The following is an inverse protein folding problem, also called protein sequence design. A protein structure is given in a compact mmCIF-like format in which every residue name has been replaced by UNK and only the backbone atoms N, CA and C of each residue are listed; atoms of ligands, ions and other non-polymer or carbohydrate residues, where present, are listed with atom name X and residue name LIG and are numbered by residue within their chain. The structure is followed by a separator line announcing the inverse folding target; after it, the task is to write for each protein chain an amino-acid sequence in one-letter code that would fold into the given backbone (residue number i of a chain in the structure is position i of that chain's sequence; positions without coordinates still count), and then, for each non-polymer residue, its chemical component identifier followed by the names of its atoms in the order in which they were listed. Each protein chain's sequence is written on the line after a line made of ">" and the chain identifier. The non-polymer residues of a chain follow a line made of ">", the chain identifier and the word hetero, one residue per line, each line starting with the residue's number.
data_IF_298735018283
#
_entry.id   IF_298735018283
#
_cell.length_a   1.000
_cell.length_b   1.000
_cell.length_c   1.000
_cell.angle_alpha   90.00
_cell.angle_beta   90.00
_cell.angle_gamma   90.00
#
_symmetry.space_group_name_H-M   'P 1'
#
loop_
_entity.id
_entity.type
_entity.pdbx_description
1 polymer ?
#
# COMPACT_ATOMS: atom_id res chain seq x y z
N UNK A 1 14.47 5.69 -8.52
CA UNK A 1 13.17 5.68 -8.31
C UNK A 1 12.22 4.46 -9.48
N UNK A 2 12.85 4.34 -10.63
CA UNK A 2 11.86 3.70 -11.48
C UNK A 2 12.33 2.24 -10.73
N UNK A 3 13.50 1.90 -10.64
CA UNK A 3 13.89 0.74 -9.90
C UNK A 3 12.98 0.00 -8.68
N UNK A 4 13.47 1.21 -7.88
CA UNK A 4 12.77 1.08 -6.21
C UNK A 4 10.52 0.69 -6.81
N UNK A 5 10.32 1.81 -7.44
CA UNK A 5 9.12 1.00 -7.93
C UNK A 5 8.46 0.40 -8.67
N UNK A 6 9.58 -0.38 -9.43
CA UNK A 6 9.64 -1.54 -10.39
C UNK A 6 9.79 -2.78 -8.98
N UNK A 7 10.10 -2.47 -8.47
CA UNK A 7 10.28 -3.60 -6.68
C UNK A 7 9.70 -3.85 -5.89
N UNK A 8 8.67 -2.46 -5.66
CA UNK A 8 7.51 -2.13 -4.63
C UNK A 8 6.39 -2.48 -5.42
N UNK A 9 6.32 -2.58 -6.60
CA UNK A 9 4.78 -3.37 -7.38
C UNK A 9 5.07 -4.90 -7.00
N UNK A 10 6.60 -5.24 -7.85
CA UNK A 10 5.97 -6.81 -7.66
C UNK A 10 6.08 -7.26 -6.73
N UNK A 11 7.03 -6.52 -5.30
CA UNK A 11 6.66 -7.15 -4.02
C UNK A 11 5.14 -7.04 -3.48
N UNK A 12 4.13 -5.69 -3.95
CA UNK A 12 2.87 -5.90 -3.71
C UNK A 12 2.50 -6.90 -4.53
N UNK A 13 2.32 -7.08 -5.61
CA UNK A 13 1.92 -8.38 -6.54
C UNK A 13 1.73 -9.54 -5.23
N UNK A 14 3.31 -10.06 -5.49
CA UNK A 14 3.54 -11.01 -4.33
C UNK A 14 2.63 -11.11 -3.15
N UNK A 15 2.73 -10.39 -2.55
CA UNK A 15 2.02 -9.77 -1.23
C UNK A 15 0.46 -10.06 -1.26
N UNK A 16 0.48 -9.44 -2.06
CA UNK A 16 -1.27 -9.82 -2.66
C UNK A 16 -1.59 -11.00 -2.42
N UNK A 17 -1.20 -12.08 -3.18
CA UNK A 17 -1.14 -13.32 -3.63
C UNK A 17 -0.91 -13.87 -2.11
N UNK A 18 -0.48 -13.99 -1.36
CA UNK A 18 0.17 -14.12 0.18
C UNK A 18 -1.55 -13.72 0.68
N UNK A 19 -1.65 -13.03 0.59
CA UNK A 19 -2.88 -11.99 1.60
C UNK A 19 -4.29 -12.80 1.39
N UNK A 20 -4.31 -12.89 -0.25
CA UNK A 20 -5.28 -13.27 -0.68
C UNK A 20 -5.78 -15.03 -0.67
N UNK A 21 -4.84 -15.67 -0.10
CA UNK A 21 -4.75 -16.91 0.19
C UNK A 21 -5.41 -17.91 -0.60
N UNK A 22 -5.83 -17.63 -2.13
CA UNK A 22 -6.72 -18.33 -2.69
C UNK A 22 -7.84 -17.85 -2.15
N UNK A 23 -8.51 -17.10 -1.17
CA UNK A 23 -10.17 -16.49 -1.11
C UNK A 23 -10.38 -14.71 -1.98
N UNK A 24 -10.92 -15.28 -2.33
CA UNK A 24 -11.29 -14.02 -3.79
C UNK A 24 -12.47 -12.89 -2.99
N UNK A 25 -13.05 -14.04 -2.05
CA UNK A 25 -14.46 -13.13 -1.32
C UNK A 25 -14.13 -11.62 -0.81
N UNK A 26 -12.91 -11.75 0.10
CA UNK A 26 -12.55 -10.85 1.08
C UNK A 26 -12.19 -9.34 0.23
N UNK A 27 -12.43 -8.03 0.86
CA UNK A 27 -11.37 -6.94 0.77
C UNK A 27 -9.96 -7.47 1.21
N UNK A 28 -9.07 -6.74 0.84
CA UNK A 28 -7.80 -6.42 0.77
C UNK A 28 -7.28 -5.02 0.46
N UNK A 29 -6.50 -4.43 1.12
CA UNK A 29 -5.78 -2.85 1.50
C UNK A 29 -4.91 -3.23 2.08
N UNK A 30 -4.03 -2.81 1.54
CA UNK A 30 -2.57 -2.63 1.83
C UNK A 30 -1.65 -0.89 1.80
N UNK A 31 -0.79 -1.18 1.93
CA UNK A 31 0.03 0.21 1.61
C UNK A 31 1.64 -0.34 1.11
N UNK A 32 2.12 -1.19 -0.29
CA UNK A 32 3.27 -1.71 0.02
C UNK A 32 4.77 -0.76 0.24
N UNK A 33 4.66 0.05 -0.42
CA UNK A 33 5.09 1.52 0.09
C UNK A 33 5.42 1.40 1.74
N UNK A 34 4.52 1.49 1.97
CA UNK A 34 4.93 1.56 3.26
C UNK A 34 5.68 0.31 4.52
N UNK A 35 4.95 -0.96 3.80
CA UNK A 35 5.09 -2.21 4.21
C UNK A 35 7.04 -2.01 3.80
N UNK A 36 7.33 -2.39 2.73
CA UNK A 36 8.67 -2.78 1.99
C UNK A 36 9.64 -1.07 2.55
N UNK A 37 9.18 0.09 2.81
CA UNK A 37 9.86 1.23 3.77
C UNK A 37 10.47 0.61 4.67
N UNK A 38 9.22 -0.09 5.79
CA UNK A 38 9.28 -0.50 6.74
C UNK A 38 10.12 -1.38 7.32
N UNK A 39 10.01 -2.45 5.94
CA UNK A 39 11.07 -3.70 6.19
C UNK A 39 12.91 -3.09 6.30
N UNK A 40 12.96 -2.11 4.79
CA UNK A 40 14.12 -1.59 4.80
C UNK A 40 14.74 -0.79 5.78
N UNK A 41 14.08 -0.49 6.77
CA UNK A 41 14.66 0.02 7.82
C UNK A 41 15.03 -1.13 8.62
N UNK A 42 14.82 -2.27 9.07
CA UNK A 42 15.45 -3.77 9.35
C UNK A 42 16.62 -4.21 8.75
N UNK A 43 16.82 -3.90 7.13
CA UNK A 43 17.25 -4.37 6.37
C UNK A 43 18.90 -3.44 6.84
N UNK A 44 18.64 -2.50 6.51
CA UNK A 44 19.78 -1.32 7.62
C UNK A 44 20.62 -2.27 8.20
N UNK A 45 20.25 -3.02 9.05
CA UNK A 45 21.20 -3.48 10.46
C UNK A 45 20.94 -4.85 10.10
N UNK A 46 20.23 -5.34 9.12
CA UNK A 46 20.31 -7.00 8.29
C UNK A 46 21.61 -7.44 8.16
N UNK A 47 22.64 -8.37 8.03
CA UNK A 47 23.41 -8.79 8.13
C UNK A 47 23.82 -10.76 7.23
N UNK A 48 24.39 -10.80 6.39
CA UNK A 48 24.62 -12.74 6.11
C UNK A 48 23.04 -12.38 5.57
N UNK A 49 22.33 -13.94 5.87
CA UNK A 49 21.07 -14.47 5.38
C UNK A 49 19.93 -13.76 5.28
N UNK A 50 20.16 -13.49 6.52
CA UNK A 50 18.07 -12.50 6.89
C UNK A 50 18.42 -11.39 5.72
N UNK A 51 19.98 -10.87 5.45
CA UNK A 51 19.85 -9.81 4.97
C UNK A 51 19.27 -9.81 3.29
N UNK A 52 20.02 -10.98 2.95
CA UNK A 52 20.04 -11.95 1.57
C UNK A 52 18.34 -11.88 1.11
N UNK A 53 17.42 -12.89 2.18
CA UNK A 53 16.34 -13.19 2.25
C UNK A 53 15.21 -11.80 2.16
N UNK A 54 15.46 -10.81 2.57
CA UNK A 54 14.87 -9.85 2.83
C UNK A 54 15.48 -8.95 1.04
N UNK A 55 16.11 -8.82 0.68
CA UNK A 55 16.12 -8.45 -0.29
C UNK A 55 15.46 -8.76 -1.93
N UNK A 56 15.78 -9.97 -1.62
CA UNK A 56 14.55 -11.00 -2.70
C UNK A 56 13.40 -11.07 -2.20
N UNK A 57 12.91 -11.21 -1.11
CA UNK A 57 11.27 -10.71 -0.57
C UNK A 57 10.62 -9.45 -1.39
N UNK A 58 11.70 -8.44 -0.49
CA UNK A 58 11.32 -6.79 -1.01
C UNK A 58 11.77 -6.70 -2.55
N UNK A 59 11.88 -7.37 -3.50
CA UNK A 59 11.90 -7.57 -4.76
C UNK A 59 13.26 -6.29 -4.88
N UNK A 60 14.21 -6.12 -4.69
CA UNK A 60 15.86 -5.37 -4.45
C UNK A 60 16.40 -6.03 -5.22
N UNK A 61 16.41 -7.29 -5.65
CA UNK A 61 17.50 -8.35 -6.98
C UNK A 61 16.71 -7.66 -8.13
N UNK A 62 17.89 -7.97 -9.05
CA UNK A 62 17.77 -7.70 -10.50
C UNK A 62 16.93 -8.61 -10.76
N UNK A 63 15.93 -8.14 -11.78
CA UNK A 63 15.23 -9.31 -13.05
C UNK A 63 16.44 -10.20 -13.33
N UNK A 64 16.29 -11.44 -13.64
CA UNK A 64 17.15 -12.13 -14.54
C UNK A 64 16.89 -11.30 -16.25
N UNK A 65 18.15 -11.25 -16.41
CA UNK A 65 18.33 -11.03 -17.71
C UNK A 65 17.89 -12.71 -18.91
N UNK A 66 16.97 -12.56 -19.64
CA UNK A 66 16.84 -13.85 -20.45
C UNK A 66 18.20 -14.02 -21.14
N UNK A 67 18.82 -15.37 -20.76
CA UNK A 67 20.22 -15.94 -21.34
C UNK A 67 21.38 -15.54 -20.23
N UNK A 68 21.48 -14.87 -19.56
CA UNK A 68 22.68 -14.45 -18.49
C UNK A 68 23.48 -15.98 -17.95
N UNK A 69 24.10 -16.03 -17.67
CA UNK A 69 25.04 -17.52 -17.26
C UNK A 69 24.93 -16.84 -16.02
N UNK A 70 25.27 -15.56 -15.75
CA UNK A 70 25.25 -15.23 -13.88
C UNK A 70 24.45 -14.38 -13.73
N UNK A 71 24.20 -14.22 -12.20
CA UNK A 71 23.25 -13.61 -11.60
C UNK A 71 23.55 -11.68 -11.92
N UNK A 72 22.60 -11.12 -12.38
CA UNK A 72 22.71 -9.63 -12.76
C UNK A 72 23.24 -8.58 -11.18
N UNK A 73 24.34 -7.52 -11.25
CA UNK A 73 24.75 -7.44 -10.02
C UNK A 73 23.97 -6.79 -9.24
N UNK A 74 23.49 -7.08 -7.94
CA UNK A 74 22.76 -6.86 -6.80
C UNK A 74 23.02 -4.82 -6.79
N UNK A 75 21.54 -5.13 -6.89
CA UNK A 75 21.10 -3.14 -6.24
C UNK A 75 22.15 -2.84 -5.34
N UNK A 76 22.80 -1.86 -5.23
CA UNK A 76 23.57 -2.17 -4.26
C UNK A 76 22.65 -1.19 -2.95
N UNK A 77 22.87 -1.63 -1.40
CA UNK A 77 22.01 -1.57 -0.24
C UNK A 77 22.11 -0.05 -0.89
N UNK A 78 22.70 0.90 -0.64
CA UNK A 78 22.83 2.89 -0.28
C UNK A 78 21.98 3.00 -1.47
N UNK A 79 21.58 2.59 -2.48
CA UNK A 79 21.12 2.94 -3.19
C UNK A 79 19.56 2.40 -3.20
N UNK A 80 19.30 1.81 -2.62
CA UNK A 80 17.29 1.74 -2.23
C UNK A 80 17.46 2.91 -1.00
N UNK A 81 17.99 2.75 -0.17
CA UNK A 81 17.92 3.63 1.09
C UNK A 81 17.62 4.60 0.55
N UNK A 82 18.77 5.76 -0.32
CA UNK A 82 18.97 6.79 -1.01
C UNK A 82 17.21 7.11 -1.77
N UNK A 83 17.12 5.68 -2.25
CA UNK A 83 15.47 6.11 -3.75
C UNK A 83 14.74 5.92 -2.63
N UNK A 84 14.26 5.31 -1.30
CA UNK A 84 13.60 5.39 -0.26
C UNK A 84 13.32 7.08 0.14
N UNK A 85 14.96 7.47 0.43
CA UNK A 85 14.61 8.94 1.27
C UNK A 85 14.29 9.78 0.10
N UNK A 86 14.30 9.82 -0.94
CA UNK A 86 14.19 10.72 -2.48
C UNK A 86 12.13 10.80 -2.77
N UNK A 87 11.77 9.44 -2.89
CA UNK A 87 10.23 9.16 -2.75
C UNK A 87 9.80 9.57 -1.77
N UNK A 88 10.24 9.09 -0.50
CA UNK A 88 9.82 9.41 0.77
C UNK A 88 9.76 11.59 0.74
N UNK A 89 10.72 12.11 0.71
CA UNK A 89 10.74 13.48 0.24
C UNK A 89 10.09 14.35 -0.75
N UNK A 90 9.84 13.50 -1.90
CA UNK A 90 8.75 13.55 -3.36
C UNK A 90 7.62 13.69 -2.92
N UNK A 91 7.18 12.35 -1.65
CA UNK A 91 5.76 12.61 -1.40
C UNK A 91 5.20 13.32 -0.27
N UNK A 92 6.14 13.89 0.36
CA UNK A 92 5.49 14.54 1.71
C UNK A 92 6.34 16.16 1.39
N UNK A 93 6.53 16.87 -0.15
CA UNK A 93 6.97 18.10 -0.25
C UNK A 93 5.79 18.73 0.59
N UNK A 94 6.39 19.94 0.45
CA UNK A 94 5.16 21.48 1.09
C UNK A 94 4.38 21.33 0.18
N UNK A 95 3.15 21.92 0.45
CA UNK A 95 2.39 22.15 -1.07
C UNK A 95 1.55 21.06 -1.42
N UNK A 96 2.12 19.85 -1.12
CA UNK A 96 1.11 18.63 -1.68
C UNK A 96 -0.02 18.90 -1.61
N UNK A 97 -1.19 18.59 -2.63
CA UNK A 97 -2.32 18.65 -2.36
C UNK A 97 -3.54 17.87 -1.62
N UNK A 98 -2.63 17.08 -1.15
CA UNK A 98 -3.13 15.76 -0.41
C UNK A 98 -2.30 15.70 0.98
N UNK A 99 -2.98 15.19 2.01
CA UNK A 99 -2.45 14.35 3.22
C UNK A 99 -1.67 13.16 3.17
N UNK A 100 -1.03 12.52 3.44
CA UNK A 100 -0.06 11.89 3.66
C UNK A 100 0.73 10.97 4.88
N UNK A 101 0.01 10.69 6.03
CA UNK A 101 0.29 10.36 7.33
C UNK A 101 1.57 8.89 7.29
N UNK A 102 2.13 8.73 7.13
CA UNK A 102 3.52 7.72 7.42
C UNK A 102 3.91 7.31 8.63
N UNK A 103 3.20 6.63 9.75
CA UNK A 103 3.23 6.47 11.13
C UNK A 103 4.35 4.85 10.93
N UNK A 104 5.81 5.12 10.66
CA UNK A 104 6.46 3.77 10.45
C UNK A 104 7.66 4.44 11.33
N UNK A 105 8.02 3.02 12.21
CA UNK A 105 8.59 3.48 13.44
C UNK A 105 9.12 1.80 14.59
N UNK A 106 10.68 1.66 14.62
CA UNK A 106 10.80 0.26 15.43
C UNK A 106 10.85 0.55 16.67
N UNK A 107 10.21 -0.17 17.39
CA UNK A 107 10.01 -0.53 19.35
C UNK A 107 10.77 -1.59 19.80
N UNK A 108 11.70 -1.50 19.86
CA UNK A 108 13.47 -2.29 20.80
C UNK A 108 13.42 -2.04 22.14
N UNK A 109 13.12 -3.27 23.07
CA UNK A 109 13.75 -3.86 24.01
C UNK A 109 15.01 -2.97 24.50
N UNK A 110 14.89 -2.52 25.70
CA UNK A 110 15.54 -1.22 26.38
C UNK A 110 16.99 -1.65 26.75
N UNK A 111 16.86 -3.31 26.40
CA UNK A 111 18.28 -4.32 27.33
C UNK A 111 19.52 -4.15 26.14
N UNK A 112 18.71 -3.76 24.62
CA UNK A 112 19.78 -4.44 23.51
C UNK A 112 20.66 -3.37 23.28
N UNK A 113 20.88 -2.24 24.20
CA UNK A 113 22.10 -1.54 23.68
C UNK A 113 21.75 -1.05 22.63
N UNK A 114 20.92 -0.28 21.76
CA UNK A 114 20.75 0.02 20.28
C UNK A 114 21.68 1.36 20.49
N UNK A 115 21.44 2.21 21.19
CA UNK A 115 22.44 3.56 21.61
C UNK A 115 24.18 3.06 20.96
N UNK A 116 24.34 2.01 21.10
CA UNK A 116 25.85 1.99 20.38
C UNK A 116 26.09 1.58 18.97
N UNK A 117 25.24 1.99 18.29
CA UNK A 117 25.25 1.65 16.96
C UNK A 117 24.61 2.57 16.08
N UNK A 118 25.38 3.84 16.28
CA UNK A 118 25.00 5.24 16.47
C UNK A 118 25.07 5.24 14.57
N UNK A 119 25.77 4.72 13.66
CA UNK A 119 25.76 4.39 12.42
C UNK A 119 24.08 4.42 11.52
N UNK A 120 23.36 3.20 12.47
CA UNK A 120 22.30 2.53 12.43
C UNK A 120 21.24 3.78 12.33
N UNK A 121 21.64 4.47 13.67
CA UNK A 121 20.05 5.69 13.97
C UNK A 121 20.01 6.55 13.23
N UNK A 122 21.80 6.96 12.76
CA UNK A 122 21.99 8.00 11.53
C UNK A 122 20.95 7.46 10.10
N UNK A 123 21.60 6.61 9.77
CA UNK A 123 20.63 5.71 8.85
C UNK A 123 19.22 5.92 8.61
N UNK A 124 18.57 5.29 9.97
CA UNK A 124 17.31 5.17 9.71
C UNK A 124 16.69 6.80 9.66
N UNK A 125 16.96 7.78 10.52
CA UNK A 125 16.86 9.33 10.56
C UNK A 125 17.05 10.21 9.08
N UNK A 126 18.31 9.65 8.42
CA UNK A 126 18.82 10.15 7.22
C UNK A 126 17.72 9.65 6.17
N UNK A 127 17.21 8.09 5.93
CA UNK A 127 17.16 7.74 5.07
C UNK A 127 14.99 7.70 5.29
N UNK A 128 15.24 7.49 6.22
CA UNK A 128 13.37 7.10 6.62
C UNK A 128 12.83 8.53 7.32
N UNK A 129 13.29 9.16 7.92
CA UNK A 129 12.88 10.33 9.03
C UNK A 129 12.41 9.40 10.15
N UNK A 130 12.85 8.13 10.08
CA UNK A 130 12.48 7.00 11.62
C UNK A 130 12.84 6.99 12.27
N UNK A 131 13.11 6.81 13.76
CA UNK A 131 13.41 6.27 14.79
C UNK A 131 13.29 5.24 15.31
N UNK A 132 14.36 5.02 16.39
CA UNK A 132 14.05 3.47 17.05
C UNK A 132 13.91 4.11 18.22
N UNK A 133 12.80 3.45 19.13
CA UNK A 133 12.77 4.09 20.38
C UNK A 133 12.23 2.66 21.41
N UNK A 134 13.34 2.95 22.15
CA UNK A 134 13.79 1.84 23.12
C UNK A 134 12.56 1.74 24.51
N UNK A 135 12.34 0.77 24.49
CA UNK A 135 10.40 0.46 25.65
C UNK A 135 11.13 -0.88 26.44
N UNK A 136 10.44 -1.08 27.81
CA UNK A 136 10.89 -2.21 28.50
C UNK A 136 9.48 -2.97 28.09
N UNK A 137 9.78 -3.70 27.59
CA UNK A 137 8.72 -5.32 27.03
C UNK A 137 8.65 -5.68 28.24
N UNK A 138 10.05 -6.22 28.90
CA UNK A 138 10.70 -7.30 29.69
C UNK A 138 9.59 -7.26 30.87
N UNK A 139 9.78 -5.87 31.38
CA UNK A 139 8.83 -5.67 32.91
C UNK A 139 7.47 -4.47 32.62
N UNK A 140 7.30 -4.52 31.18
CA UNK A 140 6.07 -3.32 31.13
C UNK A 140 5.66 -3.64 29.73
N UNK A 141 5.67 -4.42 29.18
CA UNK A 141 4.73 -5.07 27.93
C UNK A 141 3.38 -4.31 27.77
N UNK A 142 2.40 -4.70 28.60
CA UNK A 142 1.25 -3.90 28.09
C UNK A 142 1.53 -2.34 28.07
N UNK A 143 2.03 -1.44 28.96
CA UNK A 143 2.56 -0.10 29.08
C UNK A 143 3.15 0.42 27.69
N UNK A 144 3.94 -0.85 27.03
CA UNK A 144 4.30 -0.18 26.08
C UNK A 144 3.51 -0.24 24.88
N UNK A 145 2.60 -1.27 24.78
CA UNK A 145 1.29 -1.56 23.90
C UNK A 145 0.72 -0.11 23.89
N UNK A 146 0.46 0.05 24.56
CA UNK A 146 -0.43 1.51 25.19
C UNK A 146 -0.12 1.85 24.38
N UNK A 147 1.05 2.60 24.82
CA UNK A 147 2.34 3.80 24.16
C UNK A 147 2.23 3.94 22.85
N UNK A 148 2.78 2.81 22.31
CA UNK A 148 2.91 2.20 20.55
C UNK A 148 1.01 2.85 20.17
N UNK A 149 0.16 2.25 20.59
CA UNK A 149 -0.94 2.33 20.20
C UNK A 149 -1.59 3.86 20.34
N UNK A 150 -1.07 4.49 21.36
CA UNK A 150 -1.25 6.37 21.32
C UNK A 150 -0.14 6.80 20.23
N UNK A 151 0.65 6.48 20.29
CA UNK A 151 1.67 7.23 19.23
C UNK A 151 1.51 7.00 17.28
N UNK A 152 0.94 6.11 17.51
CA UNK A 152 -0.01 5.39 15.97
C UNK A 152 -1.28 6.47 16.01
N UNK A 153 -1.79 6.46 16.72
CA UNK A 153 -3.04 7.33 16.88
C UNK A 153 -2.85 8.50 16.57
N UNK A 154 -2.18 9.29 17.03
CA UNK A 154 -1.53 10.48 16.68
C UNK A 154 -0.97 11.02 15.80
N UNK A 155 -0.25 10.01 15.02
CA UNK A 155 0.92 10.00 13.93
C UNK A 155 -0.33 9.58 12.58
N UNK A 156 -1.52 9.28 12.70
CA UNK A 156 -2.14 9.18 11.69
C UNK A 156 -4.11 9.91 11.80
N UNK A 157 -3.51 10.86 12.61
CA UNK A 157 -4.98 11.70 13.06
C UNK A 157 -5.83 10.72 13.22
N UNK A 158 -5.78 9.90 14.28
CA UNK A 158 -7.11 9.23 14.88
C UNK A 158 -7.55 8.49 14.34
N UNK A 159 -7.29 8.07 12.84
CA UNK A 159 -7.83 7.21 12.37
C UNK A 159 -7.53 6.06 12.23
N UNK A 160 -6.26 5.38 12.95
CA UNK A 160 -5.47 4.28 13.17
C UNK A 160 -5.84 3.98 14.61
N UNK A 161 -6.56 3.40 15.35
CA UNK A 161 -6.82 3.41 16.67
C UNK A 161 -6.17 1.86 16.94
N UNK A 162 -6.02 1.14 18.03
CA UNK A 162 -5.72 0.31 19.03
C UNK A 162 -4.99 -1.23 17.72
N UNK A 163 -3.81 -0.44 16.83
CA UNK A 163 -2.72 -1.37 15.92
C UNK A 163 -2.58 -2.48 16.70
N UNK A 164 -2.23 -2.32 17.84
CA UNK A 164 -1.11 -3.59 18.67
C UNK A 164 -2.73 -4.23 20.00
N UNK A 165 -3.26 -5.26 19.13
CA UNK A 165 -4.21 -5.77 19.97
C UNK A 165 -3.79 -6.50 21.28
N UNK A 166 -4.64 -6.54 22.54
CA UNK A 166 -4.29 -7.39 23.95
C UNK A 166 -3.23 -8.31 23.39
N UNK A 167 -2.17 -8.61 24.01
CA UNK A 167 -1.61 -10.12 23.77
C UNK A 167 -0.49 -10.36 22.65
N UNK A 168 -0.56 -9.14 21.86
CA UNK A 168 0.17 -8.90 20.38
C UNK A 168 1.73 -8.85 21.19
N UNK A 169 1.98 -8.35 22.31
CA UNK A 169 3.36 -8.00 22.60
C UNK A 169 3.69 -8.39 24.38
N UNK A 170 4.63 -9.32 24.39
CA UNK A 170 5.25 -10.04 25.93
C UNK A 170 6.28 -9.27 26.60
N UNK A 171 6.78 -9.71 27.60
CA UNK A 171 7.94 -10.09 28.14
C UNK A 171 9.21 -10.89 27.13
N UNK A 172 8.83 -11.50 26.28
CA UNK A 172 9.59 -11.85 25.40
C UNK A 172 9.76 -11.23 24.07
N UNK A 173 9.68 -10.24 24.10
CA UNK A 173 9.54 -9.37 22.60
C UNK A 173 10.56 -8.37 22.50
N UNK A 174 11.33 -8.70 21.77
CA UNK A 174 12.68 -8.11 21.70
C UNK A 174 12.66 -6.62 20.53
N UNK A 175 11.96 -7.08 19.82
CA UNK A 175 11.76 -5.69 18.22
C UNK A 175 10.12 -5.62 17.86
N UNK A 176 9.91 -4.75 17.68
CA UNK A 176 8.48 -4.30 17.07
C UNK A 176 8.48 -3.55 15.88
N UNK A 177 8.38 -3.95 14.38
CA UNK A 177 8.07 -2.91 13.62
C UNK A 177 6.82 -2.50 13.32
N UNK A 178 6.44 -1.36 13.60
CA UNK A 178 5.19 -0.52 13.41
C UNK A 178 5.18 -0.36 12.50
N UNK A 179 4.08 -0.42 11.36
CA UNK A 179 3.33 -0.08 10.33
C UNK A 179 2.40 0.64 9.56
N UNK A 180 1.89 1.64 10.02
CA UNK A 180 0.58 2.49 9.81
C UNK A 180 0.74 3.90 8.99
N UNK A 181 -0.31 3.70 7.87
CA UNK A 181 -0.55 4.80 6.86
C UNK A 181 -1.96 5.08 6.73
N UNK A 182 -1.91 6.33 6.64
CA UNK A 182 -3.30 7.28 6.41
C UNK A 182 -3.10 8.04 4.87
N UNK A 183 -4.01 7.74 4.28
CA UNK A 183 -3.74 8.84 3.27
C UNK A 183 -5.30 9.82 2.90
N UNK A 184 -5.49 11.11 2.89
CA UNK A 184 -6.25 11.72 2.19
C UNK A 184 -6.25 12.92 1.17
N UNK A 185 -6.72 12.99 0.00
CA UNK A 185 -6.87 13.55 -0.85
C UNK A 185 -7.40 13.87 -1.59
N UNK A 186 -8.15 15.01 -2.07
CA UNK A 186 -9.26 15.26 -2.86
C UNK A 186 -9.40 15.14 -4.60
N UNK A 187 -10.18 14.70 -5.18
CA UNK A 187 -10.36 14.10 -6.84
C UNK A 187 -10.07 15.88 -7.42
N UNK A 188 -9.28 15.54 -9.34
CA UNK A 188 -9.01 16.48 -9.73
C UNK A 188 -11.04 17.24 -10.25
N UNK A 189 -11.62 15.89 -9.98
CA UNK A 189 -13.02 16.08 -10.08
C UNK A 189 -14.06 15.15 -9.56
N UNK A 190 -14.50 16.04 -8.85
CA UNK A 190 -15.39 15.84 -7.61
C UNK A 190 -16.66 15.43 -7.34
N UNK A 191 -17.16 14.33 -7.22
CA UNK A 191 -18.78 13.86 -7.66
C UNK A 191 -19.70 14.71 -6.97
N UNK A 192 -20.61 15.24 -7.24
CA UNK A 192 -21.54 15.94 -7.37
C UNK A 192 -22.43 15.04 -5.45
N UNK A 193 -22.86 15.71 -4.82
CA UNK A 193 -23.02 14.76 -3.44
C UNK A 193 -24.91 14.50 -3.52
N UNK A 194 -24.92 15.46 -4.37
CA UNK A 194 -26.65 15.03 -5.56
C UNK A 194 -27.01 13.97 -5.75
N UNK A 195 -26.05 13.76 -6.69
CA UNK A 195 -25.57 12.64 -7.93
C UNK A 195 -25.95 11.27 -7.02
N UNK A 196 -25.25 11.20 -5.16
CA UNK A 196 -25.04 9.94 -4.80
C UNK A 196 -26.66 9.39 -4.41
N UNK A 197 -26.51 8.27 -4.85
CA UNK A 197 -27.99 7.43 -4.83
C UNK A 197 -27.77 6.17 -4.25
N UNK A 198 -29.20 5.28 -3.76
CA UNK A 198 -28.90 4.39 -3.44
C UNK A 198 -28.83 2.95 -5.09
N UNK A 199 -27.12 2.56 -4.69
CA UNK A 199 -27.20 1.65 -5.72
C UNK A 199 -26.94 0.08 -5.36
N UNK A 200 -26.67 -1.22 -6.35
CA UNK A 200 -26.66 -2.74 -5.87
C UNK A 200 -25.21 -2.70 -6.32
N UNK A 201 -24.74 -3.57 -5.56
CA UNK A 201 -23.48 -3.96 -5.19
C UNK A 201 -23.58 -5.68 -5.64
N UNK A 202 -23.25 -5.74 -6.72
CA UNK A 202 -23.04 -6.89 -6.66
C UNK A 202 -21.95 -7.81 -6.45
N UNK A 203 -22.71 -9.68 -5.55
CA UNK A 203 -21.53 -10.06 -5.22
C UNK A 203 -22.30 -11.53 -5.14
N UNK A 204 -21.73 -12.73 -4.47
CA UNK A 204 -22.24 -13.79 -4.32
C UNK A 204 -23.68 -13.37 -3.48
N UNK A 205 -23.95 -12.36 -2.62
CA UNK A 205 -25.38 -11.47 -2.32
C UNK A 205 -25.05 -10.04 -2.69
N UNK A 206 -26.12 -9.49 -3.32
CA UNK A 206 -26.42 -8.12 -3.48
C UNK A 206 -26.53 -7.58 -2.37
N UNK A 207 -25.86 -6.52 -2.29
CA UNK A 207 -25.91 -5.14 -0.87
C UNK A 207 -25.90 -4.08 -1.92
N UNK A 208 -26.73 -3.25 -0.92
CA UNK A 208 -27.34 -1.60 -0.92
C UNK A 208 -25.85 -1.32 -0.85
N UNK A 209 -25.42 -0.05 -1.32
CA UNK A 209 -24.43 1.06 -1.13
C UNK A 209 -24.97 2.35 -1.89
N UNK A 210 -24.24 3.32 -0.87
CA UNK A 210 -24.42 4.64 -1.64
C UNK A 210 -23.58 4.81 -2.89
N UNK A 211 -23.89 4.57 -4.04
CA UNK A 211 -23.13 4.96 -5.20
C UNK A 211 -23.16 6.03 -5.44
N UNK A 212 -21.83 6.85 -6.17
CA UNK A 212 -21.77 8.03 -6.32
C UNK A 212 -21.48 8.48 -7.48
N UNK A 213 -22.20 9.11 -8.68
CA UNK A 213 -22.07 9.69 -9.89
C UNK A 213 -21.90 10.85 -10.63
N UNK A 214 -21.13 10.73 -11.33
CA UNK A 214 -20.04 11.93 -12.37
C UNK A 214 -20.14 11.87 -13.92
N UNK A 215 -20.25 12.66 -14.45
CA UNK A 215 -19.73 12.66 -15.89
C UNK A 215 -18.72 13.61 -16.15
N UNK A 216 -17.44 13.43 -16.95
CA UNK A 216 -16.62 14.06 -17.15
C UNK A 216 -15.83 13.29 -18.00
N UNK A 217 -14.39 14.14 -18.58
CA UNK A 217 -13.70 13.29 -19.14
C UNK A 217 -12.81 12.59 -18.77
N UNK A 218 -12.53 11.32 -18.49
CA UNK A 218 -11.59 10.73 -17.99
C UNK A 218 -10.63 10.25 -18.58
N UNK A 219 -9.01 9.15 -18.24
CA UNK A 219 -8.37 8.44 -18.78
C UNK A 219 -9.01 6.73 -18.71
N UNK A 220 -9.75 6.31 -19.66
CA UNK A 220 -10.20 5.22 -19.90
C UNK A 220 -9.50 4.10 -20.74
N UNK A 221 -9.25 2.42 -20.12
CA UNK A 221 -8.85 1.92 -21.30
C UNK A 221 -9.88 0.82 -21.45
N UNK A 222 -9.20 -0.06 -22.27
CA UNK A 222 -10.12 -1.84 -22.22
C UNK A 222 -8.79 -2.78 -22.46
N UNK A 223 -9.05 -3.71 -21.64
CA UNK A 223 -8.07 -4.77 -21.92
C UNK A 223 -8.99 -6.27 -22.02
N UNK A 224 -8.59 -6.38 -23.58
CA UNK A 224 -9.23 -7.00 -24.29
C UNK A 224 -9.05 -8.65 -23.86
N UNK A 225 -8.29 -9.03 -23.14
CA UNK A 225 -8.03 -10.37 -23.04
C UNK A 225 -8.40 -11.12 -21.28
N UNK A 226 -8.75 -9.58 -20.50
CA UNK A 226 -9.19 -9.76 -19.37
C UNK A 226 -10.84 -9.77 -19.60
N UNK A 227 -11.31 -9.32 -20.83
CA UNK A 227 -12.80 -8.33 -20.82
C UNK A 227 -12.95 -7.38 -20.08
N UNK A 228 -12.04 -6.49 -19.13
CA UNK A 228 -11.76 -5.45 -18.24
C UNK A 228 -11.94 -4.16 -18.50
N UNK A 229 -12.32 -3.01 -18.00
CA UNK A 229 -12.03 -1.74 -18.05
C UNK A 229 -10.68 -1.24 -17.27
N UNK A 230 -10.30 -0.35 -17.49
CA UNK A 230 -9.63 0.37 -16.35
C UNK A 230 -9.50 1.85 -16.37
N UNK A 231 -9.90 2.54 -15.69
CA UNK A 231 -10.21 3.92 -15.26
C UNK A 231 -8.98 4.62 -14.38
N UNK A 232 -9.14 5.97 -14.77
CA UNK A 232 -7.97 6.57 -14.18
C UNK A 232 -8.98 7.85 -13.41
N UNK A 233 -8.44 7.73 -12.05
CA UNK A 233 -9.44 9.26 -11.36
C UNK A 233 -8.33 10.09 -10.61
N UNK A 234 -7.49 10.88 -11.35
CA UNK A 234 -6.86 11.82 -10.83
C UNK A 234 -6.95 12.73 -9.46
N UNK A 235 -6.10 12.60 -8.41
CA UNK A 235 -6.61 13.77 -7.37
C UNK A 235 -6.09 15.63 -8.03
N UNK A 236 -6.63 16.16 -6.96
CA UNK A 236 -5.86 17.48 -7.64
C UNK A 236 -4.12 16.91 -7.39
N UNK A 237 -3.55 18.25 -8.57
CA UNK A 237 -2.42 18.37 -8.74
C UNK A 237 -2.26 17.34 -9.43
N UNK A 238 -3.16 15.95 -10.21
CA UNK A 238 -2.22 15.32 -10.60
C UNK A 238 -1.15 14.53 -10.30
N UNK A 239 -0.17 14.73 -9.45
CA UNK A 239 0.74 13.90 -8.69
C UNK A 239 0.43 12.26 -8.32
N UNK A 240 -1.07 12.23 -7.43
CA UNK A 240 -1.87 11.00 -7.57
C UNK A 240 -2.95 10.99 -7.97
N UNK A 241 -2.93 9.33 -8.89
CA UNK A 241 -3.85 8.78 -9.57
C UNK A 241 -4.74 7.78 -8.77
N UNK A 242 -5.89 7.18 -8.89
CA UNK A 242 -6.75 6.07 -8.26
C UNK A 242 -6.83 5.64 -9.59
N UNK A 243 -6.22 4.23 -9.80
CA UNK A 243 -6.71 3.85 -10.78
C UNK A 243 -7.80 2.44 -10.49
N UNK A 244 -8.41 1.94 -11.35
CA UNK A 244 -9.71 0.79 -10.74
C UNK A 244 -9.61 -0.16 -12.04
N UNK A 245 -9.34 -1.16 -11.93
CA UNK A 245 -9.88 -2.18 -13.21
C UNK A 245 -10.78 -3.18 -12.58
N UNK A 246 -11.62 -2.78 -13.12
CA UNK A 246 -12.99 -3.52 -13.57
C UNK A 246 -13.25 -4.21 -14.78
N UNK A 247 -13.09 -5.64 -14.26
CA UNK A 247 -14.54 -6.52 -15.33
C UNK A 247 -15.52 -6.28 -15.40
N UNK A 248 -15.89 -6.80 -17.23
CA UNK A 248 -17.10 -6.28 -17.49
C UNK A 248 -18.09 -6.98 -16.91
N UNK A 249 -17.81 -8.46 -16.45
CA UNK A 249 -18.62 -8.97 -16.07
C UNK A 249 -18.48 -9.70 -14.98
N UNK A 250 -18.97 -10.50 -13.95
CA UNK A 250 -18.69 -11.41 -12.87
C UNK A 250 -19.20 -12.77 -13.87
N UNK A 251 -18.02 -13.38 -14.59
CA UNK A 251 -17.86 -14.99 -14.93
C UNK A 251 -17.86 -15.87 -14.45
N UNK A 252 -17.01 -16.13 -12.90
CA UNK A 252 -16.78 -16.55 -12.27
C UNK A 252 -18.12 -16.76 -10.88
N UNK A 253 -17.73 -18.22 -10.27
CA UNK A 253 -18.77 -18.66 -9.11
C UNK A 253 -18.79 -17.26 -7.96
N UNK A 254 -18.10 -16.40 -8.04
CA UNK A 254 -17.43 -15.90 -7.02
C UNK A 254 -17.51 -14.34 -6.98
N UNK A 255 -15.95 -13.87 -7.58
CA UNK A 255 -15.96 -12.09 -7.45
C UNK A 255 -16.22 -11.84 -9.47
N UNK A 256 -16.22 -12.64 -10.23
CA UNK A 256 -15.29 -12.06 -11.25
C UNK A 256 -13.92 -11.45 -11.76
N UNK A 257 -13.12 -11.49 -10.35
CA UNK A 257 -11.61 -11.27 -10.08
C UNK A 257 -10.79 -12.15 -10.43
N UNK A 258 -10.80 -14.04 -10.52
CA UNK A 258 -10.37 -14.43 -9.93
C UNK A 258 -9.41 -15.07 -11.72
N UNK A 259 -9.36 -14.36 -12.91
CA UNK A 259 -8.85 -14.65 -13.72
C UNK A 259 -8.10 -13.52 -13.99
N UNK A 260 -8.45 -12.39 -13.36
CA UNK A 260 -7.68 -11.04 -13.23
C UNK A 260 -6.51 -11.39 -12.52
N UNK A 261 -6.96 -11.83 -10.93
CA UNK A 261 -5.38 -12.19 -10.05
C UNK A 261 -5.17 -12.54 -10.40
N UNK A 262 -4.99 -13.59 -11.08
CA UNK A 262 -4.07 -14.70 -11.40
C UNK A 262 -3.40 -14.36 -13.09
N UNK A 263 -3.78 -13.54 -13.53
CA UNK A 263 -3.33 -13.18 -14.88
C UNK A 263 -2.09 -11.71 -14.35
N UNK A 264 -2.09 -11.17 -13.09
CA UNK A 264 -1.35 -10.09 -12.36
C UNK A 264 0.08 -10.44 -12.69
N UNK A 265 0.76 -9.68 -13.19
CA UNK A 265 2.03 -9.89 -13.13
C UNK A 265 3.10 -7.92 -12.99
N UNK A 266 3.76 -8.13 -13.02
CA UNK A 266 4.67 -6.46 -12.54
C UNK A 266 3.87 -6.08 -14.43
N UNK A 267 4.37 -6.44 -15.22
CA UNK A 267 4.48 -6.34 -16.63
C UNK A 267 3.22 -6.02 -17.06
N UNK A 268 2.20 -7.01 -16.81
CA UNK A 268 0.87 -7.01 -17.18
C UNK A 268 0.15 -5.71 -16.41
N UNK A 269 0.31 -5.77 -15.18
CA UNK A 269 0.17 -4.35 -14.48
C UNK A 269 0.59 -2.85 -15.44
N UNK A 270 1.49 -2.55 -15.64
CA UNK A 270 2.52 -1.32 -16.49
C UNK A 270 1.59 -1.66 -17.27
N UNK A 271 1.58 -2.79 -18.36
CA UNK A 271 1.13 -2.31 -19.66
C UNK A 271 -0.13 -2.08 -19.63
N UNK A 272 -1.15 -2.38 -18.79
CA UNK A 272 -2.92 -2.44 -18.79
C UNK A 272 -2.71 -0.94 -18.26
N UNK A 273 -2.20 -0.18 -17.56
CA UNK A 273 -1.89 1.51 -17.36
C UNK A 273 -1.39 2.55 -17.61
N UNK A 274 -0.78 1.73 -19.05
CA UNK A 274 0.32 2.49 -19.73
C UNK A 274 -0.60 4.36 -20.17
N UNK A 275 0.02 5.45 -19.47
CA UNK A 275 -0.69 6.58 -20.26
C UNK A 275 -0.78 6.51 -21.48
N UNK A 276 -0.32 5.47 -22.60
CA UNK A 276 -0.18 6.02 -23.97
C UNK A 276 -1.76 5.28 -24.20
N UNK A 277 -2.17 3.98 -23.66
CA UNK A 277 -3.36 3.31 -23.91
C UNK A 277 -4.62 3.81 -23.06
N UNK A 278 -4.15 4.43 -22.25
CA UNK A 278 -5.22 5.87 -21.27
C UNK A 278 -5.80 6.49 -21.88
N UNK A 279 -7.07 6.03 -23.09
CA UNK A 279 -7.60 7.52 -23.88
C UNK A 279 -8.46 8.13 -22.74
N UNK A 280 -8.39 9.61 -23.26
CA UNK A 280 -8.89 10.82 -22.25
C UNK A 280 -10.24 11.07 -22.80
N UNK A 281 -11.59 10.49 -22.41
CA UNK A 281 -12.39 10.73 -23.36
C UNK A 281 -13.96 10.87 -22.13
N UNK A 282 -15.03 11.05 -22.65
CA UNK A 282 -16.13 11.25 -21.77
C UNK A 282 -16.75 10.01 -20.69
N UNK A 283 -16.64 9.73 -19.59
CA UNK A 283 -17.45 8.86 -18.94
C UNK A 283 -18.07 9.12 -18.53
N UNK A 284 -19.34 8.29 -17.92
CA UNK A 284 -20.02 8.21 -17.24
C UNK A 284 -19.44 7.44 -15.98
N UNK A 285 -19.99 7.64 -14.69
CA UNK A 285 -18.54 7.05 -13.72
C UNK A 285 -19.50 6.55 -12.78
N UNK A 286 -19.85 5.83 -11.75
CA UNK A 286 -20.63 5.33 -10.77
C UNK A 286 -19.65 4.32 -10.04
N UNK A 287 -19.32 5.39 -8.99
CA UNK A 287 -18.16 4.62 -7.74
C UNK A 287 -19.03 4.39 -6.73
N UNK A 288 -18.58 3.39 -5.62
CA UNK A 288 -19.35 2.91 -4.50
C UNK A 288 -18.69 3.91 -3.43
N UNK A 289 -19.04 4.53 -2.72
CA UNK A 289 -18.52 5.32 -1.37
C UNK A 289 -18.37 3.98 -0.31
N UNK A 290 -17.17 4.35 0.02
CA UNK A 290 -16.47 2.53 0.48
C UNK A 290 -15.92 3.13 2.13
N UNK A 291 -15.49 2.67 2.76
CA UNK A 291 -14.43 2.58 4.00
C UNK A 291 -13.54 1.59 4.04
N UNK A 292 -12.24 1.34 3.89
CA UNK A 292 -11.85 0.49 4.27
C UNK A 292 -10.74 0.50 4.99
N UNK A 293 -10.60 -0.81 6.53
CA UNK A 293 -9.60 -1.05 7.41
C UNK A 293 -9.14 -1.94 7.10
N UNK A 294 -7.66 -2.40 6.64
CA UNK A 294 -7.56 -3.70 6.82
C UNK A 294 -6.10 -3.58 7.96
N UNK A 295 -5.89 -5.05 8.61
CA UNK A 295 -4.78 -4.99 9.49
C UNK A 295 -4.53 -6.81 9.19
N UNK A 296 -2.92 -6.54 9.31
CA UNK A 296 -2.42 -7.66 8.66
C UNK A 296 -0.86 -7.99 9.37
N UNK A 297 -0.99 -9.12 10.31
CA UNK A 297 -0.01 -9.47 11.09
C UNK A 297 0.99 -10.11 9.29
N UNK A 298 2.12 -9.15 9.62
CA UNK A 298 3.02 -9.75 8.33
C UNK A 298 3.74 -10.41 8.33
N UNK A 299 4.51 -11.24 9.74
CA UNK A 299 5.30 -11.95 10.39
C UNK A 299 5.39 -13.64 9.47
N UNK A 300 3.71 -13.78 9.65
CA UNK A 300 3.56 -15.09 8.82
C UNK A 300 3.35 -14.50 7.38
N UNK A 301 2.86 -13.75 6.88
CA UNK A 301 2.89 -13.13 5.21
C UNK A 301 4.35 -13.43 4.76
N UNK A 302 4.95 -12.62 5.64
CA UNK A 302 6.98 -12.71 5.11
C UNK A 302 7.55 -13.98 5.11
N UNK A 303 7.58 -14.77 5.99
CA UNK A 303 7.73 -15.93 6.55
C UNK A 303 7.76 -16.92 5.31
N UNK A 304 6.29 -16.92 4.89
CA UNK A 304 5.57 -17.83 3.43
C UNK A 304 5.94 -17.36 2.36
N UNK A 305 6.56 -15.80 2.31
CA UNK A 305 7.59 -15.46 0.81
C UNK A 305 9.07 -15.69 0.62
N UNK A 306 9.61 -16.17 2.05
CA UNK A 306 11.18 -16.72 2.09
C UNK A 306 11.32 -15.83 2.76
N UNK A 307 11.18 -14.85 3.75
CA UNK A 307 12.25 -13.72 4.83
C UNK A 307 11.69 -14.62 5.93
N UNK A 308 12.61 -15.92 6.64
CA UNK A 308 12.14 -16.67 7.77
C UNK A 308 13.40 -16.31 8.95
N UNK A 309 14.57 -16.01 8.30
CA UNK A 309 15.58 -15.46 9.31
C UNK A 309 16.30 -14.44 9.87
N UNK A 310 15.23 -13.37 10.05
CA UNK A 310 14.63 -11.95 11.04
C UNK A 310 14.03 -12.61 11.78
N UNK A 311 13.29 -13.57 11.39
CA UNK A 311 12.16 -14.01 12.96
C UNK A 311 13.03 -15.13 13.61
N UNK A 312 13.99 -15.59 13.40
CA UNK A 312 14.30 -16.87 14.09
C UNK A 312 15.62 -16.46 14.72
N UNK A 313 15.41 -17.01 16.05
CA UNK A 313 16.61 -16.76 16.97
C UNK A 313 17.81 -17.08 16.57
N UNK A 314 17.75 -18.27 16.13
CA UNK A 314 18.91 -19.40 15.92
C UNK A 314 19.46 -18.43 14.69
N UNK A 315 19.13 -18.03 13.56
CA UNK A 315 19.56 -18.24 12.27
C UNK A 315 19.54 -16.23 12.07
N UNK A 316 19.15 -15.82 13.15
CA UNK A 316 18.74 -13.71 12.91
C UNK A 316 20.38 -13.25 12.81
N UNK A 317 20.39 -12.60 12.02
CA UNK A 317 22.12 -11.39 12.15
C UNK A 317 21.81 -9.99 11.74
N UNK A 318 21.09 -9.44 13.38
CA UNK A 318 20.41 -7.96 13.30
C UNK A 318 21.87 -7.36 13.88
N UNK A 319 23.20 -7.73 14.00
CA UNK A 319 24.37 -7.12 14.42
C UNK A 319 24.75 -5.88 13.93
N UNK A 320 24.12 -5.31 13.09
CA UNK A 320 23.78 -3.85 12.46
C UNK A 320 23.19 -2.48 13.44
N UNK A 321 22.11 -3.74 14.29
CA UNK A 321 21.10 -3.05 15.01
C UNK A 321 21.53 -3.04 16.50
N UNK A 322 22.25 -4.04 17.19
CA UNK A 322 22.64 -4.34 17.73
C UNK A 322 23.99 -5.12 18.44
N UNK A 323 24.72 -4.86 19.09
CA UNK A 323 26.08 -5.61 19.21
C UNK A 323 25.25 -7.18 20.00
N UNK A 324 24.17 -7.35 20.06
CA UNK A 324 23.68 -8.54 21.19
C UNK A 324 22.99 -9.63 19.64
N UNK A 325 23.53 -11.08 19.84
CA UNK A 325 23.29 -11.71 18.64
C UNK A 325 21.85 -12.18 18.69
N UNK A 326 21.38 -12.29 19.22
CA UNK A 326 19.73 -12.70 19.95
C UNK A 326 19.00 -11.50 19.60
N UNK A 327 18.95 -10.52 19.26
CA UNK A 327 17.93 -9.33 18.69
C UNK A 327 16.96 -10.52 17.40
N UNK A 328 15.92 -10.27 17.40
CA UNK A 328 14.98 -10.70 16.36
C UNK A 328 13.81 -9.97 16.19
N UNK A 329 13.55 -9.71 14.94
CA UNK A 329 12.27 -9.34 14.68
C UNK A 329 11.06 -9.94 15.43
N UNK A 330 10.38 -9.55 16.72
CA UNK A 330 9.22 -10.35 16.81
C UNK A 330 8.30 -10.10 16.43
N UNK A 331 7.80 -8.85 15.94
CA UNK A 331 6.19 -8.41 15.50
C UNK A 331 6.39 -7.55 14.40
N UNK A 332 5.94 -7.89 13.25
CA UNK A 332 5.39 -6.80 12.02
C UNK A 332 3.71 -6.47 11.80
N UNK A 333 3.21 -5.51 12.11
CA UNK A 333 1.75 -5.17 11.65
C UNK A 333 2.05 -4.18 10.87
N UNK A 334 0.97 -4.39 10.15
CA UNK A 334 0.63 -3.71 9.19
C UNK A 334 -0.75 -2.97 9.20
N UNK A 335 -1.07 -1.49 9.12
CA UNK A 335 -2.30 -1.27 9.21
C UNK A 335 -2.79 -0.02 8.02
N UNK A 336 -3.28 -0.30 7.44
CA UNK A 336 -3.80 0.57 6.13
C UNK A 336 -5.80 1.01 6.10
N UNK A 337 -5.57 2.13 6.33
CA UNK A 337 -7.27 3.23 5.82
C UNK A 337 -7.18 3.88 5.12
N UNK A 338 -8.89 3.46 4.49
CA UNK A 338 -9.08 4.74 3.35
C UNK A 338 -10.24 4.91 3.40
N UNK A 339 -10.75 5.87 3.02
CA UNK A 339 -12.35 6.35 2.96
C UNK A 339 -12.29 7.23 1.55
N UNK A 340 -13.03 6.26 0.48
CA UNK A 340 -13.72 6.90 -0.76
C UNK A 340 -15.13 7.77 -0.91
N UNK A 341 -15.08 9.11 -1.11
CA UNK A 341 -16.35 9.81 -0.97
C UNK A 341 -16.19 10.44 -2.33
N UNK A 342 -17.44 11.44 -2.09
CA UNK A 342 -17.57 12.58 -2.99
C UNK A 342 -16.71 13.32 -3.06
N UNK A 343 -15.89 14.01 -2.18
CA UNK A 343 -14.66 15.08 -2.34
C UNK A 343 -13.06 14.42 -2.98
N UNK A 344 -13.26 13.07 -2.35
CA UNK A 344 -11.93 12.65 -2.78
C UNK A 344 -11.78 11.23 -1.86
N UNK A 345 -10.47 11.09 -1.54
CA UNK A 345 -10.23 9.83 0.03
C UNK A 345 -10.21 11.18 0.73
N UNK A 346 -11.05 11.21 1.92
CA UNK A 346 -11.57 12.07 3.14
C UNK A 346 -11.48 13.48 3.23
N UNK A 347 -12.22 13.97 3.72
CA UNK A 347 -13.08 15.40 3.56
C UNK A 347 -12.68 17.01 4.34
N UNK A 348 -12.94 17.95 4.04
CA UNK A 348 -13.97 19.14 4.72
C UNK A 348 -13.95 20.10 3.29
N UNK A 349 -15.69 20.64 3.06
CA UNK A 349 -16.18 20.67 2.10
C UNK A 349 -16.12 22.80 1.97
N UNK A 350 -16.14 22.93 0.33
CA UNK A 350 -17.52 23.88 -0.31
C UNK A 350 -17.52 23.92 -1.18
N UNK A 351 -18.61 24.49 -2.00
CA UNK A 351 -19.25 24.29 -3.71
C UNK A 351 -18.79 25.38 -4.66
N UNK A 352 -18.76 25.10 -5.94
CA UNK A 352 -18.75 25.97 -7.10
C UNK A 352 -19.31 25.14 -8.33
N UNK A 353 -20.44 25.71 -8.46
CA UNK A 353 -21.16 24.85 -9.91
C UNK A 353 -20.66 25.78 -10.87
N UNK A 354 -20.44 24.86 -12.10
CA UNK A 354 -19.71 25.88 -13.87
C UNK A 354 -20.88 25.11 -14.34
N UNK A 355 -21.87 25.40 -15.30
CA UNK A 355 -22.24 24.99 -16.06
C UNK A 355 -21.74 24.73 -17.60
N UNK A 356 -22.05 23.77 -18.42
CA UNK A 356 -21.79 23.94 -19.70
C UNK A 356 -22.59 23.85 -20.84
N UNK A 357 -22.61 23.79 -21.90
CA UNK A 357 -23.37 24.13 -23.48
C UNK A 357 -22.82 22.76 -24.22
N UNK A 358 -23.83 22.46 -24.71
CA UNK A 358 -24.21 21.09 -25.29
C UNK A 358 -23.67 21.47 -27.29
N UNK A 359 -23.01 20.37 -27.65
CA UNK A 359 -22.97 19.85 -29.00
C UNK A 359 -23.42 18.27 -28.93
N UNK A 360 -24.25 17.45 -29.92
CA UNK A 360 -24.34 16.47 -30.03
C UNK A 360 -23.31 14.96 -29.32
N UNK A 361 -24.04 14.64 -27.96
CA UNK A 361 -22.64 13.44 -27.63
C UNK A 361 -22.79 12.33 -28.47
N UNK A 362 -21.79 11.68 -28.28
CA UNK A 362 -21.37 10.30 -28.69
C UNK A 362 -21.90 9.45 -27.21
N UNK A 363 -22.64 8.80 -27.10
CA UNK A 363 -22.83 8.17 -26.16
C UNK A 363 -21.91 7.89 -25.30
N UNK A 364 -21.85 8.62 -23.71
CA UNK A 364 -20.40 8.72 -23.09
C UNK A 364 -20.35 6.96 -22.62
N UNK A 365 -19.47 6.59 -22.63
CA UNK A 365 -18.78 5.28 -22.25
C UNK A 365 -18.85 5.33 -20.68
N UNK A 366 -19.78 4.25 -20.42
CA UNK A 366 -19.99 3.65 -19.01
C UNK A 366 -18.80 3.46 -18.41
N UNK A 367 -18.62 3.48 -17.04
CA UNK A 367 -17.67 2.51 -16.12
C UNK A 367 -18.62 2.91 -14.70
N UNK A 368 -18.95 1.47 -14.57
CA UNK A 368 -20.16 1.22 -12.81
C UNK A 368 -19.39 -0.09 -12.34
N UNK A 369 -18.67 0.86 -11.23
CA UNK A 369 -18.15 -0.10 -10.28
C UNK A 369 -19.50 -0.44 -8.94
N UNK A 370 -19.76 -1.49 -9.67
CA UNK A 370 -21.36 -1.97 -9.33
C UNK A 370 -20.78 -3.76 -8.73
N UNK A 371 -19.62 -3.94 -9.04
CA UNK A 371 -19.25 -5.38 -8.13
C UNK A 371 -17.88 -5.32 -8.51
N UNK A 372 -16.94 -6.49 -7.37
CA UNK A 372 -15.59 -6.60 -7.54
C UNK A 372 -14.91 -5.94 -8.39
N UNK A 373 -14.18 -4.98 -7.84
CA UNK A 373 -12.99 -4.24 -8.53
C UNK A 373 -11.22 -4.33 -7.72
N UNK A 374 -10.51 -4.61 -8.61
CA UNK A 374 -9.00 -4.39 -7.93
C UNK A 374 -8.41 -2.28 -8.41
N UNK A 375 -8.10 -2.37 -6.93
CA UNK A 375 -7.69 -0.73 -7.17
C UNK A 375 -6.66 -0.44 -6.62
N UNK A 376 -5.50 0.67 -7.07
CA UNK A 376 -4.59 0.96 -6.66
C UNK A 376 -4.57 2.68 -6.67
N UNK A 377 -3.97 3.37 -5.74
CA UNK A 377 -3.38 4.47 -5.82
C UNK A 377 -1.75 4.79 -6.44
N UNK A 378 -1.82 5.23 -7.26
CA UNK A 378 -0.46 5.77 -7.79
C UNK A 378 0.19 6.78 -7.56
N UNK A 379 2.17 6.83 -7.51
CA UNK A 379 2.48 8.34 -7.49
C UNK A 379 2.91 8.24 -9.33
N UNK A 380 2.28 8.98 -9.55
CA UNK A 380 2.11 9.02 -11.58
C UNK A 380 3.94 9.45 -11.75
N UNK A 381 4.35 10.08 -10.99
CA UNK A 381 5.53 10.73 -11.36
C UNK A 381 6.74 9.90 -11.27
N UNK A 382 6.19 8.50 -9.93
CA UNK A 382 7.41 8.06 -10.19
C UNK A 382 6.91 6.50 -10.14
N UNK A 383 5.39 6.23 -10.66
CA UNK A 383 4.91 5.06 -11.04
C UNK A 383 4.76 4.53 -9.68
N UNK A 384 4.83 4.57 -8.85
CA UNK A 384 4.98 4.22 -7.15
C UNK A 384 3.46 3.80 -6.89
N UNK A 385 3.41 2.42 -6.50
CA UNK A 385 2.09 2.32 -5.90
C UNK A 385 2.35 2.63 -4.48
N UNK A 386 1.44 3.44 -4.45
CA UNK A 386 1.01 3.91 -2.60
C UNK A 386 0.08 2.63 -2.06
N UNK A 387 -0.65 2.45 -2.75
CA UNK A 387 -1.92 1.67 -1.86
C UNK A 387 -2.61 0.53 -3.07
N UNK A 388 -2.60 -0.16 -2.47
CA UNK A 388 -3.06 -1.57 -3.46
C UNK A 388 -4.57 -2.53 -2.90
N UNK A 389 -5.63 -2.58 -3.52
CA UNK A 389 -6.66 -3.21 -2.88
C UNK A 389 -7.74 -3.94 -4.17
N UNK A 390 -8.19 -4.98 -3.19
CA UNK A 390 -9.27 -5.10 -3.72
C UNK A 390 -10.58 -4.91 -2.99
N UNK A 391 -11.44 -4.65 -3.59
CA UNK A 391 -12.92 -4.19 -3.29
C UNK A 391 -14.24 -5.15 -3.59
N UNK A 392 -14.00 -6.05 -2.51
CA UNK A 392 -15.38 -6.81 -2.39
C UNK A 392 -16.49 -6.81 -2.07
N UNK A 393 -15.99 -6.41 -0.68
CA UNK A 393 -17.69 -6.19 0.09
C UNK A 393 -17.53 -4.43 -0.02
N UNK A 394 -18.73 -3.81 0.18
CA UNK A 394 -19.00 -2.34 0.80
C UNK A 394 -19.21 -2.45 2.44
#
# INVERSE_FOLDING_TARGET
>A
MERLSAANTQFSLNLFKKISGGNTSKNVFYSPISISSALAMVLLGAKGNPAVQMFKVLGFTNPPKPGAATPAPHVKEDQIHSSFNKLMSELKKPGAPYVLSLANRLYGEQSYQFALLQKYLNDTKTYYKAELEEVDFKKKSEAARVNINKWVEKNTQEKIKNLLPRGSVNDATKLVLVNAIYFKGNWEKKFPKEATSDGQFKMNKTKPVKMMHQESKFPLAFIPEMNSQVLELPYVGKNLSMLIILPNKIQDETTGLQKLEKALTYEKLMEWTKPSKMLRQEVEVSLPRSKMEETYDMKSLLISMGMEDVFDGQKVNLSGMSPNNDLVLTEVIHKAFVEVNEEGTEAAAATATVGFTTSMPLDPKTFIADHPFIFFIRHNPSNSILFYGRFCSP
#
